data_IF_710058809799
#
_entry.id   IF_710058809799
#
_cell.length_a   1.000
_cell.length_b   1.000
_cell.length_c   1.000
_cell.angle_alpha   90.00
_cell.angle_beta   90.00
_cell.angle_gamma   90.00
#
_symmetry.space_group_name_H-M   'P 1'
#
loop_
_entity.id
_entity.type
_entity.pdbx_description
1 polymer ?
#
# COMPACT_ATOMS: atom_id res chain seq x y z
N UNK A 1 7.75 -32.29 -5.94
CA UNK A 1 9.04 -31.52 -5.98
C UNK A 1 9.08 -30.35 -6.67
N UNK A 2 9.64 -29.39 -6.05
CA UNK A 2 9.69 -27.98 -6.38
C UNK A 2 10.69 -28.18 -7.30
N UNK A 3 10.17 -27.89 -8.72
CA UNK A 3 10.76 -27.24 -10.08
C UNK A 3 12.03 -26.39 -9.44
N UNK A 4 13.35 -26.86 -10.11
CA UNK A 4 14.51 -25.74 -9.84
C UNK A 4 13.93 -24.67 -10.68
N UNK A 5 13.98 -23.16 -9.61
CA UNK A 5 13.93 -22.15 -9.62
C UNK A 5 14.55 -21.80 -10.19
N UNK A 6 14.38 -21.18 -11.69
CA UNK A 6 15.71 -20.48 -12.35
C UNK A 6 15.76 -18.83 -11.43
N UNK A 7 17.44 -18.40 -11.81
CA UNK A 7 18.03 -17.08 -10.86
C UNK A 7 16.83 -16.43 -10.90
N UNK A 8 15.94 -16.15 -12.30
CA UNK A 8 15.15 -15.27 -12.79
C UNK A 8 13.82 -15.00 -11.73
N UNK A 9 13.63 -16.31 -11.42
CA UNK A 9 12.16 -16.16 -10.63
C UNK A 9 12.26 -16.46 -9.17
N UNK A 10 13.39 -16.31 -9.00
CA UNK A 10 14.36 -15.65 -7.43
C UNK A 10 14.49 -14.33 -7.06
N UNK A 11 14.79 -14.09 -8.70
CA UNK A 11 14.85 -12.26 -8.28
C UNK A 11 13.69 -11.96 -9.06
N UNK A 12 12.42 -12.47 -9.41
CA UNK A 12 11.19 -12.09 -9.32
C UNK A 12 10.28 -12.21 -7.87
N UNK A 13 10.74 -12.77 -7.55
CA UNK A 13 9.88 -13.07 -6.03
C UNK A 13 10.95 -12.13 -5.33
N UNK A 14 12.16 -12.05 -4.99
CA UNK A 14 12.83 -10.84 -3.91
C UNK A 14 12.48 -9.70 -4.14
N UNK A 15 12.12 -9.10 -5.62
CA UNK A 15 12.38 -7.80 -5.98
C UNK A 15 10.25 -8.23 -5.57
N UNK A 16 9.40 -8.63 -5.57
CA UNK A 16 8.13 -8.67 -5.20
C UNK A 16 8.01 -8.43 -3.92
N UNK A 17 9.01 -9.04 -3.22
CA UNK A 17 8.85 -8.89 -1.42
C UNK A 17 9.18 -8.06 -1.37
N UNK A 18 10.78 -7.45 -1.70
CA UNK A 18 10.92 -6.11 -1.55
C UNK A 18 9.68 -4.90 -1.45
N UNK A 19 9.21 -5.11 -2.67
CA UNK A 19 7.85 -4.00 -2.63
C UNK A 19 6.92 -4.46 -1.74
N UNK A 20 6.45 -5.72 -1.23
CA UNK A 20 5.55 -5.68 -0.43
C UNK A 20 5.62 -5.23 1.48
N UNK A 21 7.03 -5.81 1.16
CA UNK A 21 7.76 -4.98 2.92
C UNK A 21 7.99 -3.42 2.89
N UNK A 22 8.53 -2.90 1.84
CA UNK A 22 8.12 -1.37 1.70
C UNK A 22 6.99 -1.09 1.72
N UNK A 23 5.95 -1.28 0.88
CA UNK A 23 4.74 -0.85 1.08
C UNK A 23 3.73 -1.20 2.31
N UNK A 24 4.86 -1.99 3.29
CA UNK A 24 4.01 -2.00 4.67
C UNK A 24 4.98 -1.52 5.73
N UNK A 25 5.90 -0.46 5.41
CA UNK A 25 7.05 0.39 5.74
C UNK A 25 7.73 -0.18 6.76
N UNK A 26 8.31 -1.35 6.06
CA UNK A 26 9.44 -2.35 6.95
C UNK A 26 10.84 -1.69 7.10
N UNK A 27 11.43 -1.90 7.96
CA UNK A 27 12.59 -1.04 8.10
C UNK A 27 13.53 -1.52 7.35
N UNK A 28 14.77 -0.83 7.50
CA UNK A 28 15.99 -1.27 6.84
C UNK A 28 16.09 -1.97 7.04
N UNK A 29 16.60 -2.66 8.41
CA UNK A 29 16.89 -4.00 9.05
C UNK A 29 16.32 -5.27 8.83
N UNK A 30 15.05 -4.97 8.95
CA UNK A 30 13.84 -6.24 8.49
C UNK A 30 14.15 -6.28 7.14
N UNK A 31 14.18 -5.27 6.09
CA UNK A 31 14.82 -6.03 4.89
C UNK A 31 15.86 -6.86 4.46
N UNK A 32 16.56 -6.21 4.76
CA UNK A 32 18.07 -6.92 5.18
C UNK A 32 18.15 -7.81 5.34
N UNK A 33 17.36 -8.26 7.14
CA UNK A 33 17.73 -9.66 7.17
C UNK A 33 16.28 -10.90 6.53
N UNK A 34 15.14 -10.36 5.94
CA UNK A 34 13.75 -10.93 5.34
C UNK A 34 14.57 -11.54 4.02
N UNK A 35 15.68 -10.40 3.58
CA UNK A 35 15.36 -10.93 1.62
C UNK A 35 16.95 -11.17 1.46
N UNK A 36 17.85 -10.95 2.30
CA UNK A 36 19.19 -11.15 2.43
C UNK A 36 19.94 -11.92 3.01
N UNK A 37 19.42 -12.21 3.84
CA UNK A 37 19.98 -12.97 5.41
C UNK A 37 21.07 -12.22 5.73
N UNK A 38 20.68 -10.82 5.90
CA UNK A 38 21.98 -10.40 6.44
C UNK A 38 21.78 -9.62 7.77
N UNK A 39 22.06 -9.48 8.92
CA UNK A 39 21.95 -9.13 9.60
C UNK A 39 22.92 -7.65 10.12
N UNK A 40 22.34 -6.61 10.19
CA UNK A 40 23.30 -5.42 10.01
C UNK A 40 24.11 -5.19 11.52
N UNK A 41 23.96 -6.06 12.20
CA UNK A 41 24.57 -5.73 13.64
C UNK A 41 26.10 -6.19 13.44
N UNK A 42 25.95 -7.64 12.57
CA UNK A 42 27.60 -8.03 12.29
C UNK A 42 28.17 -8.13 11.21
N UNK A 43 26.88 -7.80 9.98
CA UNK A 43 27.69 -8.10 8.73
C UNK A 43 28.49 -6.30 8.83
N UNK A 44 29.33 -6.46 7.51
CA UNK A 44 30.77 -5.55 6.96
C UNK A 44 30.09 -4.40 6.44
N UNK A 45 29.85 -3.56 6.51
CA UNK A 45 29.63 -2.36 5.61
C UNK A 45 29.69 -2.74 4.22
N UNK A 46 30.47 -3.30 3.53
CA UNK A 46 30.29 -3.50 1.98
C UNK A 46 28.98 -4.37 1.95
N UNK A 47 28.50 -5.49 2.82
CA UNK A 47 27.90 -6.04 2.45
C UNK A 47 26.70 -5.48 2.58
N UNK A 48 26.29 -4.75 3.91
CA UNK A 48 25.02 -3.90 3.70
C UNK A 48 24.79 -3.25 2.50
N UNK A 49 25.97 -2.22 2.10
CA UNK A 49 26.28 -1.30 1.07
C UNK A 49 25.63 -2.31 -0.46
N UNK A 50 26.53 -3.46 -0.26
CA UNK A 50 25.74 -3.95 -1.39
C UNK A 50 24.62 -4.19 -1.72
N UNK A 51 23.82 -4.82 -0.32
CA UNK A 51 22.59 -4.97 -0.22
C UNK A 51 21.44 -3.89 -0.75
N UNK A 52 21.58 -2.63 -0.24
CA UNK A 52 21.09 -1.21 -0.09
C UNK A 52 21.58 -1.10 -2.06
N UNK A 53 22.23 -1.24 -2.70
CA UNK A 53 22.96 -0.92 -4.12
C UNK A 53 21.69 -1.98 -5.15
N UNK A 54 21.31 -3.14 -4.26
CA UNK A 54 20.50 -4.10 -5.40
C UNK A 54 19.28 -3.79 -4.58
N UNK A 55 19.03 -3.63 -3.64
CA UNK A 55 17.13 -2.53 -3.84
C UNK A 55 17.17 -1.71 -4.21
N UNK A 56 18.49 -0.54 -4.43
CA UNK A 56 18.31 0.68 -5.17
C UNK A 56 17.80 -0.03 -6.95
N UNK A 57 18.52 -0.63 -7.36
CA UNK A 57 17.98 -1.36 -8.73
C UNK A 57 16.41 -2.29 -9.03
N UNK A 58 16.48 -2.92 -7.45
CA UNK A 58 15.14 -3.30 -8.02
C UNK A 58 13.63 -3.05 -7.98
N UNK A 59 14.09 -1.65 -7.27
CA UNK A 59 12.92 -0.43 -6.90
C UNK A 59 12.41 0.11 -8.17
N UNK A 60 13.55 0.10 -9.24
CA UNK A 60 13.26 0.68 -10.74
C UNK A 60 13.00 -0.55 -11.87
N UNK A 61 12.82 -1.63 -11.16
CA UNK A 61 12.01 -3.13 -11.83
C UNK A 61 10.63 -3.08 -12.44
N UNK A 62 10.37 -2.90 -13.45
CA UNK A 62 8.42 -3.17 -13.52
C UNK A 62 8.20 -3.82 -12.82
N UNK A 63 8.35 -4.73 -12.25
CA UNK A 63 7.56 -6.22 -11.36
C UNK A 63 7.42 -5.39 -9.34
N UNK A 64 8.56 -4.32 -9.79
CA UNK A 64 8.65 -3.72 -8.13
C UNK A 64 7.18 -2.86 -8.33
N UNK A 65 6.69 -1.93 -9.15
CA UNK A 65 5.93 -1.47 -9.33
C UNK A 65 4.76 -1.96 -9.40
N UNK A 66 4.71 -3.41 -9.43
CA UNK A 66 3.44 -3.97 -10.32
C UNK A 66 3.01 -4.32 -8.63
N UNK A 67 4.01 -5.25 -7.98
CA UNK A 67 4.08 -5.61 -6.70
C UNK A 67 3.17 -4.85 -5.43
N UNK A 68 4.06 -3.69 -5.82
CA UNK A 68 3.58 -2.70 -4.94
C UNK A 68 2.44 -1.99 -5.22
N UNK A 69 1.87 -1.70 -6.47
CA UNK A 69 0.21 -1.02 -6.17
C UNK A 69 -0.49 -2.29 -5.96
N UNK A 70 -0.22 -3.58 -6.38
CA UNK A 70 -0.82 -4.64 -5.85
C UNK A 70 -0.93 -4.77 -4.37
N UNK A 71 -0.52 -4.57 -3.56
CA UNK A 71 -0.51 -4.85 -1.94
C UNK A 71 -1.00 -3.16 -1.41
N UNK A 72 -0.75 -2.43 -2.34
CA UNK A 72 -2.21 -1.08 -2.12
C UNK A 72 -3.22 -1.64 -2.71
N UNK A 73 -3.55 -1.80 -3.33
CA UNK A 73 -4.64 -2.37 -3.82
C UNK A 73 -5.82 -3.41 -2.22
N UNK A 74 -4.62 -4.28 -1.78
CA UNK A 74 -5.31 -5.19 -0.61
C UNK A 74 -5.50 -4.31 0.23
N UNK A 75 -4.56 -3.66 0.38
CA UNK A 75 -4.97 -1.86 1.70
C UNK A 75 -6.40 -1.33 1.47
N UNK A 76 -6.33 -1.04 0.53
CA UNK A 76 -7.48 0.14 0.38
C UNK A 76 -8.60 -0.84 0.22
N UNK A 77 -8.59 -2.30 -0.37
CA UNK A 77 -9.74 -3.44 0.16
C UNK A 77 -10.18 -3.26 1.54
N UNK A 78 -8.96 -3.68 2.37
CA UNK A 78 -9.47 -3.89 3.70
C UNK A 78 -9.27 -2.52 4.37
N UNK A 79 -8.76 -1.58 4.27
CA UNK A 79 -9.57 0.12 4.91
C UNK A 79 -10.89 0.20 4.77
N UNK A 80 -11.49 -0.21 2.72
CA UNK A 80 -12.58 0.08 3.07
C UNK A 80 -13.61 -0.83 3.59
N UNK A 81 -13.27 -1.88 4.02
CA UNK A 81 -13.99 -3.31 4.59
C UNK A 81 -14.58 -2.28 6.20
N UNK A 82 -13.11 -2.24 6.42
CA UNK A 82 -13.24 -1.37 7.59
C UNK A 82 -13.86 -0.18 7.83
N UNK A 83 -13.60 0.53 6.84
CA UNK A 83 -14.47 1.68 7.07
C UNK A 83 -15.71 1.29 7.26
N UNK A 84 -16.39 0.81 5.81
CA UNK A 84 -17.67 0.14 6.23
C UNK A 84 -18.31 -0.57 6.86
N UNK A 85 -17.57 -1.56 8.23
CA UNK A 85 -18.08 -1.95 9.56
C UNK A 85 -18.01 -0.61 10.50
N UNK A 86 -17.00 0.00 10.50
CA UNK A 86 -17.40 1.23 11.32
C UNK A 86 -18.90 2.22 10.80
N UNK A 87 -19.19 1.82 9.75
CA UNK A 87 -20.46 3.04 8.99
C UNK A 87 -21.45 2.34 9.75
N UNK A 88 -21.47 1.04 9.28
CA UNK A 88 -22.40 -0.18 10.15
C UNK A 88 -22.74 0.10 11.80
N UNK A 89 -21.74 -0.28 12.37
CA UNK A 89 -21.70 -0.16 13.49
C UNK A 89 -22.72 1.73 14.29
N UNK A 90 -21.77 2.24 13.70
CA UNK A 90 -22.09 3.89 13.92
C UNK A 90 -23.87 4.00 13.68
N UNK A 91 -24.47 3.24 12.61
CA UNK A 91 -25.38 3.44 12.03
C UNK A 91 -26.87 2.89 12.78
N UNK A 92 -25.75 1.84 13.76
CA UNK A 92 -26.96 0.97 14.80
C UNK A 92 -26.72 1.67 16.09
N UNK A 93 -25.58 2.48 16.58
CA UNK A 93 -25.36 3.27 17.71
C UNK A 93 -25.97 5.07 17.94
N UNK A 94 -25.64 5.38 16.72
CA UNK A 94 -26.23 6.91 16.23
C UNK A 94 -27.38 7.12 15.42
N UNK A 95 -28.39 7.24 15.78
CA UNK A 95 -29.65 7.58 15.21
C UNK A 95 -29.58 7.90 13.66
N UNK A 96 -28.31 9.46 13.38
CA UNK A 96 -28.15 10.19 12.20
C UNK A 96 -27.19 10.00 11.56
N UNK A 97 -26.13 8.23 12.33
CA UNK A 97 -25.39 8.04 11.16
C UNK A 97 -23.92 8.93 11.20
N UNK A 98 -24.25 10.37 11.43
CA UNK A 98 -23.34 11.25 10.89
C UNK A 98 -21.58 10.82 11.34
N UNK A 99 -21.92 10.70 12.44
CA UNK A 99 -19.87 10.30 12.81
C UNK A 99 -19.56 9.11 12.04
N UNK A 100 -20.20 8.15 12.05
CA UNK A 100 -19.99 7.24 11.10
C UNK A 100 -19.63 7.22 9.49
N UNK A 101 -20.56 7.90 9.45
CA UNK A 101 -20.84 7.89 7.69
C UNK A 101 -19.30 8.81 7.71
N UNK A 102 -19.18 10.09 8.33
CA UNK A 102 -17.72 11.01 8.32
C UNK A 102 -16.39 10.31 8.13
N UNK A 103 -16.54 9.23 9.37
CA UNK A 103 -15.56 8.52 9.41
C UNK A 103 -14.97 7.48 8.51
N UNK A 104 -16.24 6.61 8.13
CA UNK A 104 -16.12 5.81 6.53
C UNK A 104 -15.40 7.01 5.23
N UNK A 105 -16.23 7.70 4.94
CA UNK A 105 -15.40 9.05 3.96
C UNK A 105 -14.34 9.28 4.12
N UNK A 106 -13.61 9.08 5.54
CA UNK A 106 -12.40 9.68 5.51
C UNK A 106 -11.22 8.34 5.46
N UNK A 107 -12.01 7.31 5.67
CA UNK A 107 -11.11 6.57 5.72
C UNK A 107 -10.82 5.68 3.95
N UNK A 108 -12.14 6.13 3.05
CA UNK A 108 -12.14 5.67 1.68
C UNK A 108 -11.38 6.99 1.22
N UNK A 109 -11.01 8.21 1.50
CA UNK A 109 -10.39 9.39 1.07
C UNK A 109 -8.98 9.45 1.20
N UNK A 110 -8.52 8.47 2.54
CA UNK A 110 -6.95 8.30 2.34
C UNK A 110 -6.78 6.88 2.22
N UNK A 111 -7.66 5.95 1.38
CA UNK A 111 -7.34 5.20 0.92
C UNK A 111 -7.30 5.46 -0.53
N UNK A 112 -7.75 6.40 -1.30
CA UNK A 112 -8.04 7.02 -2.24
C UNK A 112 -6.60 7.36 -2.67
N UNK A 113 -6.20 7.94 -1.91
CA UNK A 113 -5.21 9.31 -1.63
C UNK A 113 -3.65 8.24 -1.54
N UNK A 114 -3.97 6.94 -1.13
CA UNK A 114 -2.71 6.07 -0.89
C UNK A 114 -2.31 5.57 -2.35
N UNK A 115 -3.62 5.08 -3.07
CA UNK A 115 -3.45 4.37 -4.15
C UNK A 115 -3.37 5.06 -5.45
N UNK A 116 -3.26 6.38 -5.92
CA UNK A 116 -3.16 7.09 -6.81
C UNK A 116 -2.73 8.50 -6.09
N UNK A 117 -1.91 8.19 -5.32
CA UNK A 117 -1.32 9.77 -4.88
C UNK A 117 -0.17 10.10 -6.29
N UNK A 118 0.73 9.03 -7.07
CA UNK A 118 1.46 9.45 -8.17
C UNK A 118 0.64 9.52 -9.20
N UNK A 119 -0.74 9.53 -9.85
CA UNK A 119 -1.17 9.17 -10.75
C UNK A 119 -1.98 10.85 -10.75
N UNK A 120 -1.74 11.47 -12.41
CA UNK A 120 -2.15 12.69 -12.20
C UNK A 120 -3.85 12.31 -12.47
N UNK A 121 -4.54 10.94 -12.28
CA UNK A 121 -5.88 11.01 -12.75
C UNK A 121 -6.81 10.91 -11.21
N UNK A 122 -6.76 11.73 -10.32
CA UNK A 122 -7.56 11.91 -9.45
C UNK A 122 -8.73 10.71 -9.87
N UNK A 123 -8.60 9.79 -9.34
CA UNK A 123 -10.13 9.25 -9.09
C UNK A 123 -10.78 9.96 -7.80
N UNK A 124 -12.38 10.19 -8.45
CA UNK A 124 -13.09 10.81 -7.50
C UNK A 124 -14.02 9.60 -7.38
N UNK A 125 -13.89 9.27 -5.68
CA UNK A 125 -15.24 8.18 -5.70
C UNK A 125 -16.30 8.58 -5.16
N UNK A 126 -17.52 8.33 -5.87
CA UNK A 126 -18.70 8.93 -5.65
C UNK A 126 -19.36 7.89 -4.94
N UNK A 127 -19.88 8.47 -4.15
CA UNK A 127 -20.72 7.69 -3.18
C UNK A 127 -22.39 7.97 -3.65
N UNK A 128 -22.71 6.80 -3.96
CA UNK A 128 -24.50 7.55 -4.38
C UNK A 128 -24.94 7.62 -3.33
N UNK A 129 -26.25 8.97 -3.51
CA UNK A 129 -27.00 9.04 -2.59
C UNK A 129 -26.62 10.01 -1.97
N UNK A 130 -25.36 10.74 -1.76
CA UNK A 130 -24.67 11.50 -0.90
C UNK A 130 -24.71 12.88 -1.99
N UNK A 131 -25.37 14.37 -1.69
CA UNK A 131 -25.36 15.32 -2.06
C UNK A 131 -23.75 16.28 -2.04
N UNK A 132 -23.69 16.62 -3.71
CA UNK A 132 -22.28 16.28 -3.73
C UNK A 132 -21.91 17.67 -3.30
N UNK A 133 -21.55 17.69 -2.14
CA UNK A 133 -20.82 18.79 -1.07
C UNK A 133 -19.20 19.14 -1.30
N UNK A 134 -19.17 20.22 -1.59
CA UNK A 134 -17.55 20.95 -1.92
C UNK A 134 -17.21 20.32 -3.22
N UNK A 135 -18.25 20.48 -4.41
CA UNK A 135 -17.38 20.50 -5.79
C UNK A 135 -16.94 22.15 -5.94
N UNK A 136 -16.25 22.80 -5.82
CA UNK A 136 -15.82 24.25 -6.07
C UNK A 136 -16.29 24.85 -7.56
N UNK A 137 -16.59 23.68 -8.37
CA UNK A 137 -17.02 24.05 -10.00
C UNK A 137 -18.47 24.33 -9.76
N UNK A 138 -19.30 24.22 -8.94
CA UNK A 138 -20.39 23.98 -8.69
C UNK A 138 -21.01 25.64 -8.81
N UNK A 139 -19.86 26.29 -8.46
CA UNK A 139 -20.45 27.54 -8.46
C UNK A 139 -20.05 28.42 -9.16
N UNK A 140 -19.94 27.87 -10.34
CA UNK A 140 -19.53 28.50 -11.89
C UNK A 140 -21.02 29.11 -12.54
#
# INVERSE_FOLDING_TARGET
>A
MGANKTPQDKLTRNIAKLAVMEANSASREEKLREIFGVDIHTATDREINNCDVQMCRWRKHPMFDQAWKEEQRRWCYEDFTLAMSVFRKGMKQDKDGWLAMNSAVNALSNANKRLFHDEDSAVTVKIEGLPDIGSPDDDG
#
